data_IF_830491281216
#
_entry.id   IF_830491281216
#
_cell.length_a   1.000
_cell.length_b   1.000
_cell.length_c   1.000
_cell.angle_alpha   90.00
_cell.angle_beta   90.00
_cell.angle_gamma   90.00
#
_symmetry.space_group_name_H-M   'P 1'
#
loop_
_entity.id
_entity.type
_entity.pdbx_description
1 polymer ?
#
# COMPACT_ATOMS: atom_id res chain seq x y z
N UNK A 1 27.14 25.50 -30.43
CA UNK A 1 28.48 25.58 -30.38
C UNK A 1 28.51 26.66 -28.99
N UNK A 2 28.96 25.86 -27.93
CA UNK A 2 29.43 26.24 -26.37
C UNK A 2 29.27 27.44 -26.00
N UNK A 3 28.83 28.09 -24.36
CA UNK A 3 29.64 27.41 -23.56
C UNK A 3 28.70 27.23 -21.97
N UNK A 4 28.31 26.06 -21.31
CA UNK A 4 28.35 26.01 -19.81
C UNK A 4 29.91 26.47 -19.46
N UNK A 5 30.80 26.61 -18.53
CA UNK A 5 30.23 26.64 -17.01
C UNK A 5 30.73 27.73 -16.30
N UNK A 6 29.70 28.37 -15.06
CA UNK A 6 30.15 28.44 -13.56
C UNK A 6 29.14 27.70 -12.82
N UNK A 7 29.59 26.93 -12.67
CA UNK A 7 30.08 26.44 -10.87
C UNK A 7 29.67 27.19 -9.96
N UNK A 8 28.96 26.54 -9.24
CA UNK A 8 29.49 25.61 -8.14
C UNK A 8 29.65 26.51 -7.30
N UNK A 9 28.88 27.35 -6.07
CA UNK A 9 29.78 27.95 -5.19
C UNK A 9 29.00 27.89 -4.19
N UNK A 10 27.83 27.20 -3.76
CA UNK A 10 26.48 27.62 -2.64
C UNK A 10 27.00 25.82 -1.66
N UNK A 11 27.75 24.90 -1.98
CA UNK A 11 27.61 23.82 -1.00
C UNK A 11 29.05 23.86 -0.35
N UNK A 12 29.19 24.23 0.92
CA UNK A 12 30.04 24.20 1.85
C UNK A 12 29.82 24.77 3.36
N UNK A 13 28.73 24.38 3.89
CA UNK A 13 28.65 23.98 5.48
C UNK A 13 28.11 23.02 5.89
N UNK A 14 28.92 21.53 6.03
CA UNK A 14 28.74 20.95 6.85
C UNK A 14 30.06 19.98 6.27
N UNK A 15 31.37 20.01 7.19
CA UNK A 15 31.17 19.27 8.28
C UNK A 15 31.89 17.59 8.57
N UNK A 16 33.04 18.08 7.81
CA UNK A 16 33.64 16.00 8.36
C UNK A 16 34.72 16.30 9.24
N UNK A 17 34.90 16.25 10.29
CA UNK A 17 35.29 15.40 11.82
C UNK A 17 36.25 14.26 10.84
N UNK A 18 37.26 14.30 10.36
CA UNK A 18 38.11 12.97 10.82
C UNK A 18 39.04 13.74 11.47
N UNK A 19 38.87 12.93 12.77
CA UNK A 19 39.95 12.57 13.70
C UNK A 19 39.65 11.15 14.18
N UNK A 20 41.00 10.59 14.07
CA UNK A 20 41.37 9.73 15.13
C UNK A 20 40.31 8.12 14.23
N UNK A 21 41.92 7.50 14.05
CA UNK A 21 42.02 6.40 13.66
C UNK A 21 43.27 5.95 14.42
N UNK A 22 43.05 5.20 15.96
CA UNK A 22 43.86 4.28 16.16
C UNK A 22 43.44 3.19 16.27
N UNK A 23 44.53 2.03 16.25
CA UNK A 23 44.04 0.44 15.87
C UNK A 23 43.50 -0.23 17.08
N UNK A 24 42.84 -1.06 17.04
CA UNK A 24 42.45 -1.47 18.35
C UNK A 24 42.19 -3.79 17.57
N UNK A 25 43.63 -4.37 18.17
CA UNK A 25 43.77 -5.19 18.40
C UNK A 25 42.83 -6.30 19.13
N UNK A 26 42.47 -7.44 18.47
CA UNK A 26 41.04 -8.08 18.84
C UNK A 26 41.88 -8.80 20.75
N UNK A 27 40.70 -8.10 21.26
CA UNK A 27 41.13 -8.77 22.80
C UNK A 27 39.78 -8.96 23.32
N UNK A 28 39.21 -10.72 23.37
CA UNK A 28 38.22 -11.09 24.04
C UNK A 28 37.99 -10.56 25.30
N UNK A 29 37.00 -10.72 26.25
CA UNK A 29 36.98 -10.20 27.89
C UNK A 29 35.60 -10.42 27.81
N UNK A 30 34.65 -11.50 28.29
CA UNK A 30 33.95 -11.60 29.04
C UNK A 30 33.34 -10.81 29.97
N UNK A 31 32.08 -9.84 30.08
CA UNK A 31 31.28 -9.25 31.24
C UNK A 31 30.01 -9.12 30.78
N UNK A 32 29.66 -9.99 31.82
CA UNK A 32 27.89 -10.58 31.76
C UNK A 32 27.56 -8.76 32.81
N UNK A 33 26.84 -8.07 31.83
CA UNK A 33 26.23 -7.16 32.03
C UNK A 33 24.35 -7.31 32.58
N UNK A 34 23.93 -7.36 33.29
CA UNK A 34 22.47 -7.72 33.78
C UNK A 34 21.39 -7.21 32.83
N UNK A 35 20.58 -8.08 32.21
CA UNK A 35 19.62 -7.67 30.99
C UNK A 35 18.38 -6.87 31.49
N UNK A 36 18.65 -5.61 31.06
CA UNK A 36 17.33 -4.38 31.39
C UNK A 36 16.47 -5.19 30.48
N UNK A 37 15.47 -5.89 31.20
CA UNK A 37 14.42 -6.16 30.35
C UNK A 37 13.24 -5.00 29.84
N UNK A 38 13.60 -4.31 28.38
CA UNK A 38 13.17 -3.79 27.87
C UNK A 38 11.10 -4.14 27.79
N UNK A 39 10.34 -3.51 28.25
CA UNK A 39 8.73 -3.89 27.96
C UNK A 39 8.56 -3.80 26.67
N UNK A 40 7.97 -4.88 26.29
CA UNK A 40 8.14 -5.06 24.84
C UNK A 40 6.49 -4.45 24.66
N UNK A 41 7.16 -3.31 23.54
CA UNK A 41 6.14 -2.59 23.13
C UNK A 41 4.91 -2.97 22.58
N UNK A 42 3.41 -2.81 22.68
CA UNK A 42 2.38 -4.00 21.88
C UNK A 42 2.72 -3.43 20.05
N UNK A 43 2.41 -4.94 19.31
CA UNK A 43 2.89 -4.84 18.01
C UNK A 43 1.57 -4.31 17.65
N UNK A 44 1.31 -3.49 16.90
CA UNK A 44 -0.42 -2.98 16.14
C UNK A 44 -0.56 -4.12 15.35
N UNK A 45 -1.72 -4.40 15.40
CA UNK A 45 -2.66 -5.02 14.96
C UNK A 45 -2.95 -4.46 13.61
N UNK A 46 -2.29 -5.07 12.74
CA UNK A 46 -2.35 -4.81 11.26
C UNK A 46 -4.16 -5.12 10.85
N UNK A 47 -5.59 -4.59 10.20
CA UNK A 47 -6.43 -5.26 9.77
C UNK A 47 -5.99 -6.51 8.66
N UNK A 48 -6.43 -7.26 8.77
CA UNK A 48 -6.16 -8.53 7.71
C UNK A 48 -6.93 -8.16 6.54
N UNK A 49 -6.19 -8.01 5.54
CA UNK A 49 -6.29 -7.82 3.64
C UNK A 49 -7.32 -8.19 3.62
N UNK A 50 -8.36 -7.48 2.95
CA UNK A 50 -9.11 -8.07 2.24
C UNK A 50 -9.16 -8.25 1.20
N UNK A 51 -9.40 -10.47 1.18
CA UNK A 51 -9.18 -11.05 -0.15
C UNK A 51 -10.49 -10.73 -1.67
N UNK A 52 -9.66 -10.70 -2.44
CA UNK A 52 -10.23 -10.54 -3.54
C UNK A 52 -10.48 -12.37 -4.55
N UNK A 53 -11.82 -12.51 -4.54
CA UNK A 53 -11.80 -13.70 -5.33
C UNK A 53 -12.36 -13.04 -6.80
N UNK A 54 -12.17 -13.89 -7.77
CA UNK A 54 -12.58 -13.34 -9.03
C UNK A 54 -13.25 -14.69 -9.69
N UNK A 55 -13.37 -15.47 -9.07
CA UNK A 55 -14.36 -16.88 -9.15
C UNK A 55 -15.36 -17.11 -8.37
N UNK A 56 -16.61 -17.52 -8.61
CA UNK A 56 -17.66 -17.97 -7.44
C UNK A 56 -17.40 -18.90 -7.01
N UNK A 57 -16.58 -19.84 -7.97
CA UNK A 57 -16.37 -21.41 -7.87
C UNK A 57 -15.27 -21.40 -6.40
N UNK A 58 -14.84 -20.20 -6.14
CA UNK A 58 -13.95 -20.08 -4.59
C UNK A 58 -14.74 -19.85 -3.22
N UNK A 59 -16.17 -20.01 -3.83
CA UNK A 59 -16.73 -19.74 -2.17
C UNK A 59 -17.60 -20.89 -2.48
N UNK A 60 -18.14 -21.84 -3.62
CA UNK A 60 -18.49 -22.91 -3.11
C UNK A 60 -18.16 -23.57 -1.83
N UNK A 61 -18.90 -24.07 -0.94
CA UNK A 61 -18.62 -24.75 0.16
C UNK A 61 -18.26 -24.06 1.80
N UNK A 62 -17.98 -22.91 1.24
CA UNK A 62 -17.84 -21.81 2.31
C UNK A 62 -18.93 -21.16 2.61
N UNK A 63 -19.21 -21.61 4.42
CA UNK A 63 -20.49 -20.71 4.59
C UNK A 63 -19.59 -19.08 4.56
N UNK A 64 -20.75 -17.94 3.97
CA UNK A 64 -20.23 -16.53 3.91
C UNK A 64 -21.67 -15.92 4.17
N UNK A 65 -21.15 -14.67 4.47
CA UNK A 65 -22.37 -13.63 4.28
C UNK A 65 -21.99 -12.55 3.68
N UNK A 66 -23.14 -12.49 2.78
CA UNK A 66 -23.29 -11.29 1.89
C UNK A 66 -23.31 -9.72 2.88
N UNK A 67 -22.61 -9.10 2.24
CA UNK A 67 -22.28 -7.30 3.29
C UNK A 67 -22.72 -6.36 2.06
N UNK A 68 -23.08 -6.99 0.79
CA UNK A 68 -23.91 -6.11 0.08
C UNK A 68 -22.85 -5.42 -0.95
N UNK A 69 -23.00 -4.75 -2.58
CA UNK A 69 -22.62 -4.26 -3.56
C UNK A 69 -21.38 -3.35 -2.77
N UNK A 70 -20.23 -3.34 -3.21
CA UNK A 70 -19.37 -2.31 -3.14
C UNK A 70 -18.65 -2.19 -4.88
N UNK A 71 -18.02 -0.43 -4.76
CA UNK A 71 -17.62 -0.52 -6.08
C UNK A 71 -15.88 0.27 -5.91
N UNK A 72 -15.51 0.64 -6.54
CA UNK A 72 -14.41 1.02 -6.67
C UNK A 72 -13.90 1.62 -7.62
N UNK A 73 -13.65 3.15 -7.71
CA UNK A 73 -13.46 3.82 -9.24
C UNK A 73 -11.87 4.40 -9.03
N UNK A 74 -11.49 4.54 -10.63
CA UNK A 74 -10.26 5.41 -11.00
C UNK A 74 -10.60 6.58 -11.67
N UNK A 75 -11.46 8.04 -11.54
CA UNK A 75 -11.16 8.85 -12.32
C UNK A 75 -10.68 9.78 -12.92
N UNK A 76 -10.33 9.85 -14.17
CA UNK A 76 -9.31 10.87 -14.60
C UNK A 76 -9.97 12.39 -15.10
N UNK A 77 -10.11 13.54 -14.46
CA UNK A 77 -11.04 14.45 -14.68
C UNK A 77 -10.98 15.04 -16.28
N UNK A 78 -9.48 15.40 -16.11
CA UNK A 78 -8.90 15.95 -17.12
C UNK A 78 -7.98 15.14 -18.07
N UNK A 79 -7.54 15.48 -19.60
CA UNK A 79 -6.40 14.70 -20.06
C UNK A 79 -5.46 15.14 -19.89
N UNK A 80 -5.31 15.92 -19.11
CA UNK A 80 -3.85 15.85 -18.59
C UNK A 80 -3.10 15.34 -17.07
N UNK A 81 -4.36 14.66 -16.40
CA UNK A 81 -4.44 13.90 -14.97
C UNK A 81 -4.08 12.36 -15.47
N UNK A 82 -3.61 11.91 -14.63
CA UNK A 82 -3.17 10.22 -15.22
C UNK A 82 -4.48 9.16 -15.05
N UNK A 83 -3.71 8.57 -16.44
CA UNK A 83 -4.92 7.89 -16.92
C UNK A 83 -5.70 6.90 -16.08
N UNK A 84 -7.14 6.62 -16.24
CA UNK A 84 -7.69 5.88 -15.34
C UNK A 84 -7.25 4.32 -15.33
N UNK A 85 -7.10 3.54 -13.75
CA UNK A 85 -6.21 2.63 -13.73
C UNK A 85 -7.08 1.31 -13.32
N UNK A 86 -7.15 0.42 -13.79
CA UNK A 86 -8.09 -0.92 -13.17
C UNK A 86 -7.20 -1.21 -11.69
N UNK A 87 -5.89 -1.76 -11.42
CA UNK A 87 -5.29 -1.85 -10.29
C UNK A 87 -5.96 -1.00 -8.75
N UNK A 88 -5.79 0.76 -9.37
CA UNK A 88 -6.51 1.84 -8.43
C UNK A 88 -8.00 1.53 -7.99
N UNK A 89 -8.66 0.97 -9.19
CA UNK A 89 -10.21 0.86 -9.17
C UNK A 89 -10.96 0.11 -8.30
N UNK A 90 -9.51 -1.12 -8.12
CA UNK A 90 -9.76 -2.44 -7.44
C UNK A 90 -9.10 -2.42 -5.50
N UNK A 91 -8.43 -1.71 -6.13
CA UNK A 91 -7.81 -1.48 -4.69
C UNK A 91 -9.03 -0.38 -3.56
N UNK A 92 -9.06 0.39 -4.56
CA UNK A 92 -10.47 1.35 -3.68
C UNK A 92 -12.01 0.18 -3.50
N UNK A 93 -11.90 -0.26 -4.45
CA UNK A 93 -12.88 -1.51 -3.82
C UNK A 93 -12.80 -2.42 -2.70
N UNK A 94 -11.61 -2.92 -2.75
CA UNK A 94 -11.31 -3.44 -1.08
C UNK A 94 -11.21 -2.72 -0.13
N UNK A 95 -10.69 -1.44 -0.43
CA UNK A 95 -11.13 -0.41 0.87
C UNK A 95 -12.38 -0.17 1.41
N UNK A 96 -13.17 0.22 0.51
CA UNK A 96 -14.66 0.00 0.22
C UNK A 96 -15.29 -1.47 1.27
N UNK A 97 -14.94 -2.17 0.66
CA UNK A 97 -15.47 -3.78 1.35
C UNK A 97 -14.73 -3.67 2.52
N UNK A 98 -13.41 -3.34 3.00
CA UNK A 98 -12.90 -3.44 4.45
C UNK A 98 -14.13 -2.41 5.38
N UNK A 99 -14.26 -1.13 4.93
CA UNK A 99 -14.93 -0.04 5.33
C UNK A 99 -16.51 -0.65 5.84
N UNK A 100 -16.91 -1.73 5.06
CA UNK A 100 -18.29 -2.62 5.35
C UNK A 100 -18.29 -3.63 6.24
N UNK A 101 -16.52 -3.78 6.97
CA UNK A 101 -16.15 -4.82 7.80
C UNK A 101 -15.87 -6.40 6.81
N UNK A 102 -16.14 -6.32 5.73
CA UNK A 102 -16.25 -7.08 4.89
C UNK A 102 -14.09 -7.69 4.83
N UNK A 103 -14.05 -9.14 5.23
CA UNK A 103 -12.61 -9.94 5.02
C UNK A 103 -12.53 -10.29 3.35
N UNK A 104 -13.41 -10.30 2.88
CA UNK A 104 -13.45 -10.56 1.16
C UNK A 104 -14.36 -9.95 0.08
N UNK A 105 -14.20 -10.00 -1.11
CA UNK A 105 -14.58 -9.27 -2.23
C UNK A 105 -14.82 -10.43 -3.26
N UNK A 106 -15.92 -10.81 -3.65
CA UNK A 106 -15.98 -10.98 -5.29
C UNK A 106 -16.00 -10.35 -6.41
N UNK A 107 -14.99 -10.56 -6.75
CA UNK A 107 -14.99 -9.55 -8.11
C UNK A 107 -15.89 -9.61 -9.43
N UNK A 108 -17.13 -8.79 -9.79
CA UNK A 108 -17.93 -8.88 -10.78
C UNK A 108 -17.20 -8.94 -12.03
N UNK A 109 -16.38 -7.53 -11.98
CA UNK A 109 -16.24 -7.13 -13.65
C UNK A 109 -15.45 -5.80 -13.28
N UNK A 110 -14.31 -5.39 -14.21
CA UNK A 110 -13.87 -4.20 -13.76
C UNK A 110 -13.75 -3.52 -15.43
N UNK A 111 -14.03 -2.54 -16.12
CA UNK A 111 -14.37 -1.73 -17.12
C UNK A 111 -13.49 0.20 -16.88
N UNK A 112 -13.35 0.10 -18.49
CA UNK A 112 -12.75 1.92 -18.79
C UNK A 112 -14.26 2.27 -19.84
N UNK A 113 -14.58 3.17 -18.72
CA UNK A 113 -15.55 3.85 -19.11
C UNK A 113 -15.57 5.02 -19.67
N UNK A 114 -16.10 6.00 -20.81
CA UNK A 114 -16.00 7.13 -20.84
C UNK A 114 -16.89 7.93 -20.87
N UNK A 115 -17.27 9.69 -20.37
CA UNK A 115 -18.59 10.01 -20.51
C UNK A 115 -19.03 9.85 -19.38
N UNK A 116 -18.54 9.79 -17.98
CA UNK A 116 -19.59 9.85 -16.51
C UNK A 116 -19.05 10.99 -16.92
N UNK A 117 -20.39 11.84 -15.67
CA UNK A 117 -20.17 13.07 -15.21
C UNK A 117 -19.30 13.57 -14.35
N UNK A 118 -18.31 14.55 -14.97
CA UNK A 118 -16.95 14.55 -14.19
C UNK A 118 -15.63 14.29 -13.99
N UNK A 119 -16.01 13.23 -15.01
CA UNK A 119 -14.73 12.25 -15.23
C UNK A 119 -14.89 12.29 -16.88
N UNK A 120 -13.24 12.44 -17.45
CA UNK A 120 -12.97 12.40 -18.98
C UNK A 120 -13.05 11.09 -19.06
N UNK A 121 -11.94 10.21 -18.64
CA UNK A 121 -12.43 8.41 -18.62
C UNK A 121 -12.15 7.84 -16.51
N UNK A 122 -12.82 6.49 -16.70
CA UNK A 122 -12.99 6.10 -15.57
C UNK A 122 -13.14 4.97 -16.01
N UNK A 123 -12.13 4.06 -14.86
CA UNK A 123 -12.11 2.90 -14.56
C UNK A 123 -12.99 2.44 -13.06
N UNK A 124 -14.16 1.90 -13.60
CA UNK A 124 -14.98 1.40 -12.25
C UNK A 124 -14.92 0.02 -12.40
N UNK A 125 -14.62 -0.80 -10.90
CA UNK A 125 -14.87 -2.32 -10.54
C UNK A 125 -15.86 -2.38 -10.00
N UNK A 126 -16.22 -3.52 -9.97
CA UNK A 126 -17.81 -3.84 -9.32
C UNK A 126 -18.00 -4.74 -9.00
N UNK A 127 -18.25 -5.55 -7.70
CA UNK A 127 -18.08 -6.75 -6.86
C UNK A 127 -19.44 -6.39 -5.44
N UNK A 128 -19.31 -7.91 -4.85
CA UNK A 128 -19.88 -8.18 -3.74
C UNK A 128 -18.85 -7.89 -2.82
N UNK A 129 -19.57 -7.14 -1.48
CA UNK A 129 -18.29 -7.50 -0.04
C UNK A 129 -18.88 -8.65 0.41
N UNK A 130 -18.30 -9.52 1.16
CA UNK A 130 -18.23 -10.52 1.97
C UNK A 130 -17.52 -11.11 2.92
N UNK A 131 -18.24 -11.63 4.22
CA UNK A 131 -17.71 -12.31 5.23
C UNK A 131 -17.25 -13.62 5.53
N UNK A 132 -16.49 -14.30 4.58
CA UNK A 132 -16.27 -15.77 4.83
C UNK A 132 -16.06 -16.08 5.93
N UNK A 133 -16.69 -16.83 6.83
CA UNK A 133 -16.01 -17.33 8.25
C UNK A 133 -15.56 -18.50 8.33
N UNK A 134 -14.80 -18.94 7.42
CA UNK A 134 -13.70 -19.70 6.99
C UNK A 134 -12.19 -19.54 6.17
N UNK A 135 -11.69 -18.70 6.50
CA UNK A 135 -10.01 -18.14 6.45
C UNK A 135 -9.25 -19.15 7.00
#
# INVERSE_FOLDING_TARGET
MRALPVCLLALMLSGCSMLSRSPVEPVQSTATAPAKTEPAKPKAVRPAPVRIYTDASALVGKPFRDLGEVTGESCQASNQDSPPNIPTARKRLQINAARMKANAVLLHRCEVTSGTPGCYRQAVCLGSALDVSAQ
#
